data_IF_351895736882
#
_entry.id   IF_351895736882
#
_cell.length_a   1.000
_cell.length_b   1.000
_cell.length_c   1.000
_cell.angle_alpha   90.00
_cell.angle_beta   90.00
_cell.angle_gamma   90.00
#
_symmetry.space_group_name_H-M   'P 1'
#
loop_
_entity.id
_entity.type
_entity.pdbx_description
1 polymer ?
#
# COMPACT_ATOMS: atom_id res chain seq x y z
N UNK A 1 -4.76 10.09 17.71
CA UNK A 1 -4.86 8.82 16.89
C UNK A 1 -4.20 9.25 15.55
N UNK A 2 -2.67 8.94 15.56
CA UNK A 2 -2.27 9.37 13.95
C UNK A 2 -2.54 8.31 13.28
N UNK A 3 -2.74 8.62 11.68
CA UNK A 3 -3.74 8.22 10.74
C UNK A 3 -2.36 7.32 10.23
N UNK A 4 -1.92 6.39 10.78
CA UNK A 4 -1.02 5.06 10.66
C UNK A 4 -1.37 4.01 9.23
N UNK A 5 -1.15 4.93 7.99
CA UNK A 5 -1.97 4.25 7.42
C UNK A 5 -1.55 4.73 5.37
N UNK A 6 -2.20 4.47 4.68
CA UNK A 6 -1.70 4.96 3.11
C UNK A 6 -2.66 6.16 3.12
N UNK A 7 -2.71 7.96 2.66
CA UNK A 7 -3.13 8.69 2.18
C UNK A 7 -3.43 8.95 0.55
N UNK A 8 -4.24 8.70 -0.02
CA UNK A 8 -4.47 8.60 -1.30
C UNK A 8 -5.04 9.60 -1.80
N UNK A 9 -4.66 10.50 -2.38
CA UNK A 9 -5.44 11.80 -2.55
C UNK A 9 -5.10 11.82 -4.48
N UNK A 10 -6.75 12.42 -4.63
CA UNK A 10 -6.92 12.71 -6.20
C UNK A 10 -7.65 14.06 -6.32
N UNK A 11 -7.66 14.59 -7.21
CA UNK A 11 -8.26 16.20 -7.74
C UNK A 11 -9.69 16.51 -7.24
N UNK A 12 -10.37 15.16 -6.54
CA UNK A 12 -11.96 15.27 -6.57
C UNK A 12 -11.62 14.77 -4.86
N UNK A 13 -10.78 14.07 -4.19
CA UNK A 13 -10.86 13.54 -2.41
C UNK A 13 -9.86 13.14 -1.80
N UNK A 14 -9.50 13.06 -0.97
CA UNK A 14 -8.73 12.83 0.12
C UNK A 14 -9.42 11.29 0.70
N UNK A 15 -8.58 10.06 0.64
CA UNK A 15 -9.11 8.82 1.37
C UNK A 15 -7.75 8.32 2.01
N UNK A 16 -8.06 8.11 3.18
CA UNK A 16 -6.63 7.72 4.63
C UNK A 16 -7.53 6.08 4.47
N UNK A 17 -6.05 5.24 4.45
CA UNK A 17 -6.70 3.48 4.25
C UNK A 17 -5.83 3.39 5.47
N UNK A 18 -6.58 3.23 6.50
CA UNK A 18 -5.59 1.98 7.93
C UNK A 18 -4.89 0.90 7.16
N UNK A 19 -3.53 0.75 8.08
CA UNK A 19 -3.16 -0.43 7.73
C UNK A 19 -3.63 -1.61 8.58
N UNK A 20 -4.80 -1.29 9.08
CA UNK A 20 -5.79 -2.82 9.45
C UNK A 20 -6.53 -2.84 8.49
N UNK A 21 -7.18 -1.70 7.64
CA UNK A 21 -7.61 -2.66 6.33
C UNK A 21 -7.22 -3.97 5.43
N UNK A 22 -5.68 -4.01 5.63
CA UNK A 22 -5.10 -4.96 4.63
C UNK A 22 -5.07 -5.77 5.28
N UNK A 23 -5.22 -7.01 4.51
CA UNK A 23 -4.51 -8.54 4.86
C UNK A 23 -3.25 -8.72 5.03
N UNK A 24 -2.17 -7.82 4.20
CA UNK A 24 -0.94 -8.31 3.46
C UNK A 24 -0.52 -7.32 2.06
N UNK A 25 0.92 -7.52 1.53
CA UNK A 25 0.97 -7.05 0.38
C UNK A 25 1.95 -8.41 -0.21
N UNK A 26 1.19 -7.92 -1.58
CA UNK A 26 2.00 -8.77 -2.67
C UNK A 26 3.29 -8.11 -3.62
N UNK A 27 4.48 -8.44 -4.00
CA UNK A 27 5.48 -7.24 -4.46
C UNK A 27 5.55 -8.53 -6.15
N UNK A 28 5.60 -7.43 -6.92
CA UNK A 28 5.07 -8.19 -8.57
C UNK A 28 6.26 -7.53 -9.34
N UNK A 29 6.64 -7.57 -10.36
CA UNK A 29 7.81 -6.99 -11.27
C UNK A 29 7.64 -5.90 -11.28
N UNK A 30 6.13 -5.18 -11.44
CA UNK A 30 5.79 -3.76 -11.97
C UNK A 30 4.76 -2.82 -10.72
N UNK A 31 4.26 -3.75 -9.35
CA UNK A 31 3.66 -3.27 -8.58
C UNK A 31 3.99 -3.76 -7.42
N UNK A 32 3.88 -2.93 -6.32
CA UNK A 32 3.14 -3.38 -4.83
C UNK A 32 1.74 -3.23 -4.51
N UNK A 33 0.73 -4.61 -4.46
CA UNK A 33 -0.44 -4.60 -4.05
C UNK A 33 -0.95 -4.81 -2.69
N UNK A 34 -1.09 -4.48 -1.95
CA UNK A 34 -2.02 -4.39 -0.86
C UNK A 34 -3.60 -4.97 -0.99
N UNK A 35 -4.00 -6.15 -0.47
CA UNK A 35 -5.19 -6.99 -0.53
C UNK A 35 -5.94 -6.66 0.66
N UNK A 36 -7.16 -6.88 0.67
CA UNK A 36 -7.82 -6.24 1.62
C UNK A 36 -8.65 -7.72 2.48
N UNK A 37 -8.61 -7.25 3.61
CA UNK A 37 -8.32 -8.39 4.70
C UNK A 37 -9.66 -8.82 5.10
N UNK A 38 -10.54 -8.59 4.62
CA UNK A 38 -12.06 -8.84 4.79
C UNK A 38 -12.54 -9.89 3.23
N UNK A 39 -12.84 -10.70 3.43
CA UNK A 39 -12.87 -11.57 2.37
C UNK A 39 -14.27 -11.18 1.75
N UNK A 40 -15.12 -10.62 1.74
CA UNK A 40 -16.82 -10.42 1.38
C UNK A 40 -16.71 -8.84 0.74
N UNK A 41 -15.06 -8.35 0.61
CA UNK A 41 -14.87 -6.72 0.41
C UNK A 41 -13.76 -6.57 -0.31
N UNK A 42 -14.00 -6.83 -1.69
CA UNK A 42 -12.91 -6.57 -2.81
C UNK A 42 -12.27 -5.18 -2.83
N UNK A 43 -11.14 -5.27 -1.99
CA UNK A 43 -10.36 -3.96 -2.08
C UNK A 43 -8.87 -4.03 -2.40
N UNK A 44 -7.93 -3.46 -3.10
CA UNK A 44 -7.03 -3.66 -3.75
C UNK A 44 -6.14 -1.80 -3.82
N UNK A 45 -5.10 -1.85 -3.36
CA UNK A 45 -4.02 -0.68 -3.00
C UNK A 45 -3.44 -0.77 -3.97
N UNK A 46 -2.78 -0.48 -5.28
CA UNK A 46 -1.66 -1.02 -6.05
C UNK A 46 -1.23 0.10 -6.32
N UNK A 47 0.49 0.36 -5.83
CA UNK A 47 1.43 1.26 -6.28
C UNK A 47 2.13 0.81 -6.82
N UNK A 48 2.46 1.01 -8.21
CA UNK A 48 3.31 1.31 -9.64
C UNK A 48 4.84 1.83 -9.24
N UNK A 49 5.61 0.99 -9.27
CA UNK A 49 7.37 1.04 -8.99
C UNK A 49 7.56 1.90 -9.92
N UNK A 50 7.23 2.10 -11.79
CA UNK A 50 7.35 2.87 -12.29
C UNK A 50 7.25 4.74 -12.05
N UNK A 51 6.73 4.83 -11.05
CA UNK A 51 6.23 5.90 -10.61
C UNK A 51 7.38 6.55 -9.49
N UNK A 52 8.13 5.51 -8.59
CA UNK A 52 9.55 5.79 -7.81
C UNK A 52 10.42 7.15 -8.72
N UNK A 53 11.63 8.01 -8.29
CA UNK A 53 12.48 9.04 -8.43
C UNK A 53 13.49 8.48 -8.58
N UNK A 54 13.95 7.24 -8.06
CA UNK A 54 15.07 6.63 -7.28
C UNK A 54 14.76 5.34 -6.97
N UNK A 55 15.60 4.12 -7.41
CA UNK A 55 15.66 2.54 -7.23
C UNK A 55 15.66 2.14 -5.64
N UNK A 56 16.18 3.04 -4.86
CA UNK A 56 16.14 3.04 -3.58
C UNK A 56 14.91 3.45 -2.99
N UNK A 57 14.08 4.43 -3.47
CA UNK A 57 13.06 4.61 -3.12
C UNK A 57 11.97 3.35 -3.05
N UNK A 58 11.86 2.30 -3.98
CA UNK A 58 11.12 1.11 -4.01
C UNK A 58 11.70 0.37 -2.71
N UNK A 59 13.29 0.20 -2.20
CA UNK A 59 13.88 -0.28 -1.14
C UNK A 59 12.74 0.48 0.19
N UNK A 60 13.05 1.17 0.22
CA UNK A 60 12.16 2.15 1.57
C UNK A 60 11.16 2.00 1.76
N UNK A 61 10.58 1.78 0.06
CA UNK A 61 9.19 1.96 0.49
C UNK A 61 8.97 0.18 0.48
N UNK A 62 9.20 -0.87 0.17
CA UNK A 62 8.93 -2.39 0.59
C UNK A 62 9.25 -2.10 2.01
N UNK A 63 10.63 -1.45 3.15
CA UNK A 63 10.38 -1.49 4.34
C UNK A 63 9.43 -0.74 5.52
N UNK A 64 8.73 -0.15 4.55
CA UNK A 64 7.44 0.87 5.08
C UNK A 64 6.15 -0.12 5.21
N UNK A 65 6.30 -0.78 3.93
CA UNK A 65 5.11 -1.80 3.89
C UNK A 65 5.56 -3.29 5.09
N UNK A 66 6.65 -3.89 4.85
CA UNK A 66 7.15 -5.14 5.51
C UNK A 66 6.51 -4.63 7.22
N UNK A 67 7.11 -3.33 7.77
CA UNK A 67 6.79 -2.99 9.03
C UNK A 67 5.41 -3.05 9.68
N UNK A 68 4.34 -2.57 8.40
CA UNK A 68 3.05 -2.39 8.97
C UNK A 68 2.20 -3.67 8.32
N UNK A 69 2.52 -4.00 7.55
CA UNK A 69 1.38 -5.37 6.35
C UNK A 69 2.68 -6.89 6.15
N UNK A 70 2.20 -7.90 6.50
CA UNK A 70 2.55 -9.14 6.32
C UNK A 70 2.92 -9.19 4.40
N UNK A 71 4.16 -9.79 4.18
CA UNK A 71 4.34 -10.21 2.57
C UNK A 71 3.12 -11.21 2.42
N UNK A 72 2.60 -11.80 1.15
CA UNK A 72 1.42 -12.82 1.56
C UNK A 72 1.62 -13.65 -0.39
#
# INVERSE_FOLDING_TARGET
MSPAGITCRTDHSTQVLEWTVFQGYRETVGHFVLLSRDPNIMYLAVLPKQGVREAEDLDRLRAILDQHTPQV
#
